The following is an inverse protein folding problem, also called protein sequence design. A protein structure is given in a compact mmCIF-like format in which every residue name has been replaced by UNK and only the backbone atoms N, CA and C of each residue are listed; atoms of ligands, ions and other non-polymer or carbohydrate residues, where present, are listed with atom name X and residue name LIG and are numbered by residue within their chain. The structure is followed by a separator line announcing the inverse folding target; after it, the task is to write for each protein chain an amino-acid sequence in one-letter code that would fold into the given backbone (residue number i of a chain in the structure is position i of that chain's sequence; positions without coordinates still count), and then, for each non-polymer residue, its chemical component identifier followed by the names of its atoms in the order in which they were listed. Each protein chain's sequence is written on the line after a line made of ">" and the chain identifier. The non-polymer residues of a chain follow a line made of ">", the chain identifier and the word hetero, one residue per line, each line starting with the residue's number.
data_IF_635547358036
#
_entry.id   IF_635547358036
#
_cell.length_a   1.000
_cell.length_b   1.000
_cell.length_c   1.000
_cell.angle_alpha   90.00
_cell.angle_beta   90.00
_cell.angle_gamma   90.00
#
_symmetry.space_group_name_H-M   'P 1'
#
loop_
_entity.id
_entity.type
_entity.pdbx_description
1 polymer ?
#
# COMPACT_ATOMS: atom_id res chain seq x y z
N UNK A 1 36.24 -59.12 -25.49
CA UNK A 1 35.04 -57.64 -25.12
C UNK A 1 35.87 -56.99 -25.52
N UNK A 2 35.96 -55.95 -26.74
CA UNK A 2 36.42 -55.00 -26.67
C UNK A 2 36.71 -53.65 -26.00
N UNK A 3 38.00 -53.55 -25.56
CA UNK A 3 38.04 -52.25 -24.84
C UNK A 3 37.08 -50.95 -25.24
N UNK A 4 37.12 -51.07 -26.07
CA UNK A 4 35.75 -49.86 -27.21
C UNK A 4 34.75 -50.15 -26.86
N UNK A 5 33.92 -51.01 -26.63
CA UNK A 5 32.97 -51.54 -26.25
C UNK A 5 31.98 -51.01 -24.67
N UNK A 6 33.23 -51.56 -23.60
CA UNK A 6 33.54 -50.88 -22.38
C UNK A 6 33.60 -49.43 -22.18
N UNK A 7 34.34 -48.34 -23.05
CA UNK A 7 34.39 -47.02 -22.94
C UNK A 7 32.89 -46.47 -23.49
N UNK A 8 32.59 -46.92 -24.64
CA UNK A 8 31.09 -46.28 -25.08
C UNK A 8 29.92 -46.59 -23.96
N UNK A 9 30.36 -48.00 -23.18
CA UNK A 9 29.33 -48.61 -21.95
C UNK A 9 29.49 -47.22 -20.59
N UNK A 10 30.33 -46.91 -20.79
CA UNK A 10 30.70 -46.00 -19.67
C UNK A 10 30.01 -44.32 -19.76
N UNK A 11 30.60 -44.10 -21.16
CA UNK A 11 30.03 -42.73 -22.02
C UNK A 11 28.64 -42.68 -21.65
N UNK A 12 27.58 -43.83 -22.15
CA UNK A 12 26.17 -43.49 -22.37
C UNK A 12 25.97 -43.77 -20.64
N UNK A 13 26.24 -44.54 -19.54
CA UNK A 13 25.89 -44.03 -18.33
C UNK A 13 26.22 -43.14 -17.71
N UNK A 14 27.33 -42.16 -18.55
CA UNK A 14 27.29 -41.05 -17.59
C UNK A 14 26.80 -39.41 -18.08
N UNK A 15 25.82 -40.17 -19.34
CA UNK A 15 25.20 -38.91 -19.78
C UNK A 15 23.65 -39.46 -19.16
N UNK A 16 23.22 -40.16 -18.60
CA UNK A 16 22.31 -40.58 -17.83
C UNK A 16 22.18 -39.67 -16.26
N UNK A 17 23.06 -39.39 -15.96
CA UNK A 17 23.09 -38.80 -14.64
C UNK A 17 23.10 -37.63 -14.34
N UNK A 18 22.80 -36.80 -15.68
CA UNK A 18 22.74 -35.20 -15.71
C UNK A 18 21.37 -34.72 -15.68
N UNK A 19 20.31 -36.13 -15.85
CA UNK A 19 19.02 -35.49 -15.49
C UNK A 19 18.61 -35.62 -14.10
N UNK A 20 19.16 -34.40 -12.68
CA UNK A 20 19.06 -34.41 -11.96
C UNK A 20 17.39 -33.84 -11.68
N UNK A 21 16.75 -34.32 -10.98
CA UNK A 21 14.81 -33.96 -10.49
C UNK A 21 15.00 -32.79 -10.86
N UNK A 22 14.41 -31.79 -11.98
CA UNK A 22 13.83 -30.50 -11.97
C UNK A 22 12.39 -30.56 -10.54
N UNK A 23 13.27 -30.17 -9.64
CA UNK A 23 12.03 -29.70 -8.94
C UNK A 23 11.08 -28.55 -9.76
N UNK A 24 10.09 -29.35 -9.66
CA UNK A 24 8.59 -28.60 -9.78
C UNK A 24 8.14 -27.72 -9.32
N UNK A 25 9.19 -25.98 -9.38
CA UNK A 25 8.66 -25.51 -8.51
C UNK A 25 7.02 -25.47 -8.54
N UNK A 26 6.18 -26.06 -7.68
CA UNK A 26 4.83 -25.98 -7.19
C UNK A 26 4.32 -24.71 -7.55
N UNK A 27 4.01 -23.98 -8.26
CA UNK A 27 2.81 -22.99 -8.78
C UNK A 27 1.94 -22.85 -7.64
N UNK A 28 2.14 -21.72 -6.75
CA UNK A 28 1.23 -21.79 -5.32
C UNK A 28 -0.02 -21.46 -5.88
N UNK A 29 -1.09 -22.08 -6.28
CA UNK A 29 -2.35 -21.70 -6.81
C UNK A 29 -2.59 -21.31 -5.58
N UNK A 30 -3.34 -19.34 -5.97
CA UNK A 30 -3.51 -18.64 -4.82
C UNK A 30 -4.84 -19.39 -4.79
N UNK A 31 -5.63 -19.22 -3.38
CA UNK A 31 -7.00 -19.80 -3.11
C UNK A 31 -8.13 -18.89 -3.85
N UNK A 32 -9.13 -19.22 -3.85
CA UNK A 32 -10.19 -18.11 -3.98
C UNK A 32 -11.02 -18.35 -2.70
N UNK A 33 -10.83 -16.79 -2.02
CA UNK A 33 -11.67 -16.63 -1.08
C UNK A 33 -13.22 -16.38 -1.03
N UNK A 34 -12.86 -15.11 -2.20
CA UNK A 34 -13.94 -14.71 -2.61
C UNK A 34 -14.20 -14.14 -3.95
N UNK A 35 -16.05 -14.45 -4.70
CA UNK A 35 -16.05 -14.55 -5.79
C UNK A 35 -17.10 -12.82 -5.99
N UNK A 36 -16.84 -11.83 -6.72
CA UNK A 36 -17.53 -10.67 -6.74
C UNK A 36 -17.82 -10.32 -8.26
N UNK A 37 -19.28 -10.48 -8.70
CA UNK A 37 -19.11 -10.82 -10.30
C UNK A 37 -18.26 -11.65 -11.11
N UNK A 38 -17.88 -10.86 -11.54
CA UNK A 38 -16.46 -11.30 -12.97
C UNK A 38 -15.05 -11.34 -11.98
N UNK A 39 -14.88 -10.56 -10.85
CA UNK A 39 -13.61 -10.31 -9.97
C UNK A 39 -13.74 -11.26 -8.76
N UNK A 40 -12.08 -11.97 -8.92
CA UNK A 40 -12.09 -13.01 -8.03
C UNK A 40 -11.17 -12.48 -6.74
N UNK A 41 -11.36 -12.19 -5.31
CA UNK A 41 -10.57 -11.74 -4.28
C UNK A 41 -9.83 -13.47 -3.84
N UNK A 42 -8.59 -13.00 -3.40
CA UNK A 42 -7.65 -14.32 -2.89
C UNK A 42 -7.17 -14.13 -1.84
N UNK A 43 -7.30 -15.49 -0.74
CA UNK A 43 -6.73 -15.30 0.56
C UNK A 43 -5.74 -14.70 0.63
N UNK A 44 -4.29 -14.58 -0.21
CA UNK A 44 -3.41 -13.82 -0.26
C UNK A 44 -3.45 -12.39 -0.17
N UNK A 45 -4.49 -12.00 -1.42
CA UNK A 45 -4.89 -10.54 -1.12
C UNK A 45 -5.19 -9.99 -0.17
N UNK A 46 -6.65 -10.67 0.61
CA UNK A 46 -6.70 -10.55 2.39
C UNK A 46 -5.40 -10.62 3.18
N UNK A 47 -4.88 -11.64 3.16
CA UNK A 47 -3.83 -11.58 3.86
C UNK A 47 -2.52 -10.29 4.06
N UNK A 48 -2.30 -9.92 2.73
CA UNK A 48 -1.59 -8.79 2.00
C UNK A 48 -2.14 -7.43 2.74
N UNK A 49 -3.61 -7.46 2.76
CA UNK A 49 -4.15 -6.45 3.51
C UNK A 49 -3.99 -6.23 4.75
N UNK A 50 -3.91 -7.39 5.45
CA UNK A 50 -4.34 -8.13 6.85
C UNK A 50 -3.19 -7.53 7.58
N UNK A 51 -1.80 -7.59 6.69
CA UNK A 51 -0.42 -7.71 7.40
C UNK A 51 -0.28 -6.50 7.92
N UNK A 52 -0.14 -4.93 7.81
CA UNK A 52 -0.36 -4.11 8.20
C UNK A 52 -1.12 -4.25 9.87
N UNK A 53 -2.10 -4.58 9.79
CA UNK A 53 -3.20 -4.87 10.86
C UNK A 53 -2.90 -5.48 12.04
N UNK A 54 -1.86 -6.88 11.69
CA UNK A 54 -1.43 -7.58 12.18
C UNK A 54 -0.12 -7.15 13.07
N UNK A 55 0.62 -6.50 12.39
CA UNK A 55 1.86 -5.75 12.77
C UNK A 55 1.61 -5.02 14.06
N UNK A 56 0.51 -4.58 13.48
CA UNK A 56 -0.11 -3.06 14.73
C UNK A 56 -0.72 -3.86 15.94
N UNK A 57 -1.51 -5.05 16.11
CA UNK A 57 -2.63 -5.45 16.93
C UNK A 57 -1.16 -6.26 18.20
N UNK A 58 -0.63 -7.19 17.30
CA UNK A 58 0.60 -8.16 18.03
C UNK A 58 1.09 -7.00 18.94
N UNK A 59 1.40 -5.58 18.96
CA UNK A 59 2.09 -4.76 19.90
C UNK A 59 0.85 -4.62 20.69
N UNK A 60 -0.55 -4.86 21.00
CA UNK A 60 -1.17 -4.56 21.67
C UNK A 60 -1.90 -5.43 22.20
N UNK A 61 -2.15 -6.34 21.94
CA UNK A 61 -3.13 -7.60 22.06
C UNK A 61 -1.90 -8.87 21.91
N UNK A 62 -2.20 -10.25 23.15
CA UNK A 62 -1.80 -11.42 22.72
C UNK A 62 -2.70 -12.51 22.88
N UNK A 63 -2.59 -13.81 23.07
CA UNK A 63 -3.32 -15.07 22.96
C UNK A 63 -4.38 -14.84 22.33
N UNK A 64 -5.24 -15.25 23.32
CA UNK A 64 -6.77 -15.70 22.39
C UNK A 64 -7.59 -14.11 21.93
N UNK A 65 -6.82 -13.18 22.52
CA UNK A 65 -7.63 -11.77 22.17
C UNK A 65 -7.19 -10.91 21.41
N UNK A 66 -5.79 -11.80 20.44
CA UNK A 66 -4.82 -11.15 19.20
C UNK A 66 -5.47 -11.84 18.14
N UNK A 67 -5.91 -13.17 18.23
CA UNK A 67 -6.85 -13.99 17.02
C UNK A 67 -8.02 -13.60 17.67
N UNK A 68 -8.97 -13.04 17.92
CA UNK A 68 -10.09 -12.72 17.78
C UNK A 68 -10.30 -11.03 17.38
N UNK A 69 -9.23 -10.44 17.63
CA UNK A 69 -8.66 -9.39 16.99
C UNK A 69 -8.65 -9.35 15.45
N UNK A 70 -7.88 -10.26 15.04
CA UNK A 70 -6.94 -10.77 13.45
C UNK A 70 -8.28 -11.02 13.16
N UNK A 71 -9.09 -11.91 13.32
CA UNK A 71 -10.48 -12.44 12.77
C UNK A 71 -11.56 -10.88 12.69
N UNK A 72 -11.83 -10.68 13.74
CA UNK A 72 -12.99 -9.23 12.92
C UNK A 72 -12.15 -8.29 12.23
N UNK A 73 -10.63 -8.41 12.22
CA UNK A 73 -10.09 -7.56 11.13
C UNK A 73 -10.39 -7.87 9.52
N UNK A 74 -9.68 -9.47 9.41
CA UNK A 74 -10.01 -10.27 8.19
C UNK A 74 -11.58 -9.75 7.66
N UNK A 75 -12.35 -10.09 8.49
CA UNK A 75 -13.74 -10.13 7.98
C UNK A 75 -14.30 -8.27 8.06
N UNK A 76 -13.75 -7.57 8.49
CA UNK A 76 -14.07 -6.23 7.68
C UNK A 76 -12.71 -5.62 6.79
N UNK A 77 -11.38 -6.15 6.34
CA UNK A 77 -10.88 -6.15 5.00
C UNK A 77 -11.39 -6.90 4.27
N UNK A 78 -12.00 -7.94 4.33
CA UNK A 78 -12.90 -8.89 3.31
C UNK A 78 -14.30 -7.94 2.76
N UNK A 79 -14.78 -7.33 3.87
CA UNK A 79 -15.86 -6.90 3.20
C UNK A 79 -15.68 -5.40 2.05
N UNK A 80 -14.59 -4.61 2.90
CA UNK A 80 -14.03 -3.36 2.09
C UNK A 80 -13.70 -3.98 0.90
N UNK A 81 -12.40 -5.34 0.51
CA UNK A 81 -12.30 -5.46 -0.87
C UNK A 81 -13.56 -6.07 -1.71
N UNK A 82 -14.95 -6.24 -0.86
CA UNK A 82 -16.01 -6.53 -1.59
C UNK A 82 -16.62 -5.47 -2.08
N UNK A 83 -16.53 -4.37 -1.28
CA UNK A 83 -17.40 -3.12 -1.63
C UNK A 83 -16.09 -2.08 -2.84
N UNK A 84 -15.14 -2.45 -2.44
CA UNK A 84 -14.27 -1.82 -3.94
C UNK A 84 -14.34 -2.65 -5.31
N UNK A 85 -14.40 -3.73 -4.92
CA UNK A 85 -14.52 -4.77 -6.50
C UNK A 85 -15.92 -3.83 -6.89
N UNK A 86 -16.87 -3.91 -6.11
CA UNK A 86 -18.16 -3.81 -6.59
C UNK A 86 -18.31 -2.03 -7.32
N UNK A 87 -17.92 -1.10 -6.50
CA UNK A 87 -17.28 -0.22 -7.08
C UNK A 87 -16.74 0.06 -7.98
N UNK A 88 -15.48 -0.10 -8.23
CA UNK A 88 -14.83 -0.70 -9.22
C UNK A 88 -15.78 -1.31 -10.49
N UNK A 89 -16.27 -2.24 -10.40
CA UNK A 89 -17.09 -2.60 -11.55
C UNK A 89 -17.90 -1.36 -11.82
N UNK A 90 -18.62 -0.49 -11.33
CA UNK A 90 -19.52 0.50 -11.52
C UNK A 90 -18.94 1.53 -12.28
N UNK A 91 -17.62 1.97 -11.72
CA UNK A 91 -17.07 2.59 -12.65
C UNK A 91 -16.64 1.87 -13.72
N UNK A 92 -16.97 0.73 -14.05
CA UNK A 92 -16.56 0.26 -15.63
C UNK A 92 -17.47 0.44 -16.19
N UNK A 93 -18.31 -0.43 -15.73
CA UNK A 93 -20.13 0.82 -16.63
C UNK A 93 -20.42 1.84 -16.85
N UNK A 94 -19.91 2.65 -15.95
CA UNK A 94 -20.02 4.18 -16.49
C UNK A 94 -19.22 4.63 -17.07
N UNK A 95 -18.02 3.76 -17.81
CA UNK A 95 -17.08 4.51 -18.89
C UNK A 95 -15.89 5.55 -17.87
N UNK A 96 -15.53 5.27 -16.83
CA UNK A 96 -15.08 6.30 -15.57
C UNK A 96 -13.39 6.30 -16.37
N UNK A 97 -12.95 7.52 -17.03
CA UNK A 97 -11.87 7.64 -17.40
C UNK A 97 -10.95 8.53 -15.87
N UNK A 98 -9.36 8.05 -15.95
CA UNK A 98 -8.82 8.42 -14.92
C UNK A 98 -7.71 9.48 -16.13
N UNK A 99 -7.41 10.86 -15.79
CA UNK A 99 -6.34 11.36 -16.55
C UNK A 99 -5.00 10.87 -16.02
N UNK A 100 -4.01 10.00 -16.82
CA UNK A 100 -2.79 9.58 -16.77
C UNK A 100 -2.07 10.59 -16.31
N UNK A 101 -1.95 12.05 -15.85
CA UNK A 101 -1.54 12.76 -15.47
C UNK A 101 -1.82 13.15 -13.99
N UNK A 102 -2.99 12.53 -13.63
CA UNK A 102 -3.59 12.45 -12.03
C UNK A 102 -2.44 11.79 -10.84
N UNK A 103 -2.34 10.11 -11.86
CA UNK A 103 -1.85 9.03 -11.91
C UNK A 103 -0.49 9.27 -11.50
N UNK A 104 0.42 10.19 -12.45
CA UNK A 104 1.68 10.44 -12.84
C UNK A 104 2.31 11.27 -11.54
N UNK A 105 1.00 11.59 -11.42
CA UNK A 105 0.96 13.06 -9.85
C UNK A 105 1.27 12.37 -8.83
N UNK A 106 0.49 11.47 -8.73
CA UNK A 106 0.19 10.25 -7.52
C UNK A 106 1.44 10.16 -6.73
N UNK A 107 2.03 9.20 -8.45
CA UNK A 107 3.19 8.68 -8.21
C UNK A 107 4.58 9.46 -7.80
N UNK A 108 4.70 10.77 -8.30
CA UNK A 108 5.40 11.46 -8.30
C UNK A 108 5.21 11.83 -6.57
N UNK A 109 4.58 12.29 -5.68
CA UNK A 109 4.30 12.11 -4.63
C UNK A 109 4.24 11.24 -3.75
N UNK A 110 4.48 10.21 -3.98
CA UNK A 110 5.06 9.14 -3.58
C UNK A 110 6.27 8.79 -3.71
N UNK A 111 7.17 9.00 -4.77
CA UNK A 111 8.43 9.51 -4.73
C UNK A 111 9.55 10.34 -3.84
N UNK A 112 8.62 11.70 -3.31
CA UNK A 112 9.13 12.91 -2.82
C UNK A 112 8.68 12.08 -1.27
N UNK A 113 7.51 11.73 -0.94
CA UNK A 113 7.53 10.75 0.05
C UNK A 113 8.33 10.20 1.25
N UNK A 114 8.79 9.04 -0.06
CA UNK A 114 9.89 8.48 0.09
C UNK A 114 11.32 8.95 0.28
N UNK A 115 11.37 9.83 0.05
CA UNK A 115 12.77 10.89 0.00
C UNK A 115 13.39 10.54 -2.06
N UNK A 116 13.65 9.65 -2.07
CA UNK A 116 14.25 8.93 -3.65
C UNK A 116 13.69 8.05 -4.31
N UNK A 117 14.28 8.42 -5.34
CA UNK A 117 13.77 7.06 -6.72
C UNK A 117 14.18 6.24 -6.00
N UNK A 118 15.67 5.94 -5.87
CA UNK A 118 16.28 4.49 -5.33
C UNK A 118 15.20 4.12 -3.85
N UNK A 119 14.93 4.87 -3.14
CA UNK A 119 14.07 4.31 -1.87
C UNK A 119 13.09 3.88 -2.42
N UNK A 120 12.40 4.38 -3.51
CA UNK A 120 10.58 4.10 -4.30
C UNK A 120 11.01 2.59 -4.84
N UNK A 121 11.87 2.43 -5.75
CA UNK A 121 12.31 1.03 -6.37
C UNK A 121 12.52 0.35 -5.79
N UNK A 122 13.61 -0.03 -4.77
CA UNK A 122 13.39 -0.85 -3.18
C UNK A 122 12.11 -0.74 -2.63
N UNK A 123 10.98 0.06 -2.21
CA UNK A 123 9.96 -0.68 -1.30
C UNK A 123 8.85 -0.80 -2.97
N UNK A 124 9.16 -1.29 -3.73
CA UNK A 124 8.60 -1.94 -4.63
C UNK A 124 8.50 -2.63 -5.07
N UNK A 125 10.36 -3.47 -4.91
CA UNK A 125 10.71 -4.53 -5.14
C UNK A 125 10.10 -5.38 -3.92
N UNK A 126 10.89 -4.90 -2.50
CA UNK A 126 9.93 -5.58 -1.42
C UNK A 126 8.48 -5.87 -1.13
N UNK A 127 7.78 -5.50 -1.86
CA UNK A 127 6.22 -5.28 -1.95
C UNK A 127 5.95 -6.74 -3.16
N UNK A 128 7.03 -6.66 -4.02
CA UNK A 128 6.92 -7.94 -5.57
C UNK A 128 6.07 -7.15 -6.46
N UNK A 129 6.05 -5.49 -6.53
CA UNK A 129 5.38 -4.46 -7.50
C UNK A 129 6.47 -3.94 -8.50
N UNK A 130 5.80 -3.42 -9.69
CA UNK A 130 6.13 -2.87 -10.80
C UNK A 130 5.30 -1.41 -10.64
N UNK A 131 5.68 -0.35 -11.32
CA UNK A 131 5.69 0.76 -11.32
C UNK A 131 3.80 0.27 -11.88
N UNK A 132 4.17 0.07 -13.28
CA UNK A 132 2.67 -0.35 -13.45
C UNK A 132 1.22 -0.92 -12.70
N UNK A 133 2.04 -1.75 -12.21
CA UNK A 133 0.82 -2.61 -10.89
C UNK A 133 0.88 -1.40 -10.19
N UNK A 134 1.68 -0.40 -9.85
CA UNK A 134 0.85 0.74 -8.82
C UNK A 134 0.28 1.77 -9.31
N UNK A 135 0.87 2.12 -10.79
CA UNK A 135 -0.34 3.11 -10.99
C UNK A 135 -1.81 2.48 -11.02
N UNK A 136 -1.83 1.17 -11.79
CA UNK A 136 -2.59 0.30 -12.10
C UNK A 136 -4.05 0.53 -10.95
N UNK A 137 -3.17 0.52 -9.78
CA UNK A 137 -4.12 0.19 -8.24
C UNK A 137 -4.33 1.59 -7.81
N UNK A 138 -3.55 3.22 -8.12
CA UNK A 138 -4.14 4.37 -8.00
C UNK A 138 -5.43 4.56 -8.88
N UNK A 139 -5.14 3.86 -10.27
CA UNK A 139 -6.19 4.48 -11.27
C UNK A 139 -7.54 3.59 -11.03
N UNK A 140 -7.47 2.27 -10.46
CA UNK A 140 -8.54 1.98 -9.72
C UNK A 140 -8.88 2.66 -8.49
N UNK A 141 -8.59 2.85 -7.66
CA UNK A 141 -8.86 4.23 -6.35
C UNK A 141 -9.40 4.82 -7.11
N UNK A 142 -8.52 5.88 -7.82
CA UNK A 142 -9.75 7.11 -8.58
C UNK A 142 -10.67 6.83 -8.74
N UNK A 143 -10.92 5.89 -9.97
CA UNK A 143 -11.94 5.33 -10.34
C UNK A 143 -13.32 5.21 -9.75
N UNK A 144 -12.83 4.29 -8.68
CA UNK A 144 -14.08 4.16 -7.51
C UNK A 144 -13.91 5.44 -6.40
N UNK A 145 -12.94 6.36 -6.45
CA UNK A 145 -13.63 7.61 -5.94
C UNK A 145 -14.68 8.15 -6.66
N UNK A 146 -14.34 8.84 -7.71
CA UNK A 146 -14.85 9.43 -9.35
C UNK A 146 -16.59 8.70 -8.77
N UNK A 147 -16.89 7.35 -8.73
CA UNK A 147 -18.48 6.95 -8.25
C UNK A 147 -18.73 7.30 -7.37
N UNK A 148 -17.92 7.46 -6.20
CA UNK A 148 -18.21 8.40 -4.64
C UNK A 148 -19.03 9.31 -4.92
N UNK A 149 -18.01 10.10 -5.36
CA UNK A 149 -18.31 11.73 -5.27
C UNK A 149 -19.54 12.06 -6.25
N UNK A 150 -19.51 11.23 -7.46
CA UNK A 150 -20.85 11.39 -8.59
C UNK A 150 -22.17 10.83 -7.59
N UNK A 151 -22.11 9.78 -7.11
CA UNK A 151 -23.25 9.47 -6.78
C UNK A 151 -23.29 9.89 -5.13
N UNK A 152 -22.82 10.25 -4.34
CA UNK A 152 -23.06 10.68 -2.65
C UNK A 152 -22.98 12.55 -3.07
N UNK A 153 -22.07 12.47 -3.20
CA UNK A 153 -21.53 14.21 -4.09
C UNK A 153 -22.43 14.83 -4.28
N UNK A 154 -23.12 14.58 -5.08
CA UNK A 154 -24.44 15.18 -6.29
C UNK A 154 -25.89 15.12 -5.55
N UNK A 155 -25.89 14.46 -4.62
CA UNK A 155 -26.81 14.70 -3.16
C UNK A 155 -26.82 15.06 -1.91
N UNK A 156 -25.37 15.66 -1.49
CA UNK A 156 -24.86 16.09 -0.52
C UNK A 156 -24.94 18.10 -0.52
N UNK A 157 -26.02 18.67 -0.66
CA UNK A 157 -25.90 19.94 -0.46
C UNK A 157 -25.86 20.77 0.60
N UNK A 158 -24.85 21.53 1.10
CA UNK A 158 -24.39 21.79 2.74
C UNK A 158 -25.10 22.86 2.41
N UNK A 159 -25.82 23.70 3.08
CA UNK A 159 -26.37 25.21 2.62
C UNK A 159 -25.74 25.39 3.90
N UNK A 160 -25.19 26.87 3.64
CA UNK A 160 -24.60 28.06 4.36
C UNK A 160 -25.15 28.11 5.71
N UNK A 161 -26.23 27.94 6.34
CA UNK A 161 -26.53 27.85 7.39
C UNK A 161 -26.43 26.80 8.14
N UNK A 162 -26.27 25.53 7.77
CA UNK A 162 -25.71 24.47 8.27
C UNK A 162 -23.95 24.36 8.55
N UNK A 163 -23.64 25.00 7.78
CA UNK A 163 -22.36 25.78 7.70
C UNK A 163 -22.20 26.43 9.28
N UNK A 164 -23.08 27.21 8.95
CA UNK A 164 -22.81 27.95 10.23
C UNK A 164 -23.41 27.48 11.69
N UNK A 165 -24.18 26.98 11.68
CA UNK A 165 -24.26 25.84 12.62
C UNK A 165 -23.85 25.39 13.30
N UNK A 166 -22.74 24.33 12.41
CA UNK A 166 -21.85 23.27 12.47
C UNK A 166 -20.67 23.79 13.45
N UNK A 167 -20.13 25.18 12.27
CA UNK A 167 -18.46 26.10 13.32
C UNK A 167 -19.47 26.33 14.77
N UNK A 168 -20.41 27.15 15.05
CA UNK A 168 -20.79 27.52 16.01
C UNK A 168 -21.00 26.17 17.23
N UNK A 169 -21.58 25.01 16.84
CA UNK A 169 -21.72 24.14 17.74
C UNK A 169 -19.79 23.61 18.33
N UNK A 170 -19.61 23.50 17.56
CA UNK A 170 -17.79 23.18 16.86
C UNK A 170 -16.78 23.67 17.15
N UNK A 171 -16.55 25.40 17.90
CA UNK A 171 -15.94 26.37 17.74
C UNK A 171 -14.39 26.03 18.35
N UNK A 172 -14.36 25.35 19.53
CA UNK A 172 -13.22 24.42 19.80
C UNK A 172 -12.70 23.63 18.74
N UNK A 173 -13.21 23.31 17.90
CA UNK A 173 -12.23 22.36 16.69
C UNK A 173 -11.71 23.35 15.88
N UNK A 174 -12.05 24.62 16.07
CA UNK A 174 -11.69 25.29 14.98
C UNK A 174 -10.61 26.79 15.45
N UNK A 175 -10.72 26.19 16.90
CA UNK A 175 -9.65 27.26 17.35
C UNK A 175 -7.96 26.54 16.93
N UNK A 176 -7.34 28.00 16.39
CA UNK A 176 -5.93 27.46 16.10
C UNK A 176 -5.16 28.32 17.65
N UNK A 177 -3.65 27.41 17.78
CA UNK A 177 -3.13 27.97 18.75
C UNK A 177 -2.22 28.85 18.11
N UNK A 178 -2.70 30.10 19.44
CA UNK A 178 -1.13 30.87 18.67
C UNK A 178 0.06 31.24 18.95
N UNK A 179 0.23 31.44 17.59
CA UNK A 179 1.52 31.25 16.46
C UNK A 179 2.25 32.11 16.62
N UNK A 180 3.08 32.27 17.34
CA UNK A 180 4.31 33.79 17.99
C UNK A 180 5.62 33.20 16.92
N UNK A 181 5.56 34.13 15.85
CA UNK A 181 7.13 34.47 14.95
C UNK A 181 7.94 34.96 15.78
N UNK A 182 9.05 34.39 16.09
CA UNK A 182 10.32 34.76 16.87
C UNK A 182 11.25 35.51 15.03
N UNK A 183 12.15 36.07 15.64
CA UNK A 183 13.35 36.26 14.73
C UNK A 183 14.18 36.25 15.82
N UNK A 184 15.52 35.43 15.49
CA UNK A 184 16.78 35.48 16.41
C UNK A 184 17.61 36.15 15.87
N UNK A 185 18.62 36.82 16.31
CA UNK A 185 19.64 37.32 15.95
C UNK A 185 20.59 37.08 16.85
N UNK A 186 21.26 35.93 16.29
CA UNK A 186 22.51 35.52 17.05
C UNK A 186 23.95 36.37 16.47
N UNK A 187 24.21 37.19 17.95
CA UNK A 187 26.03 37.92 18.05
C UNK A 187 27.12 37.07 18.22
N UNK A 188 27.90 35.94 17.70
CA UNK A 188 28.57 35.75 17.90
C UNK A 188 30.12 36.84 18.37
N UNK A 189 29.95 37.00 19.60
CA UNK A 189 31.36 37.91 20.01
C UNK A 189 32.44 36.47 19.83
N UNK A 190 33.56 36.63 18.81
CA UNK A 190 34.66 36.00 18.96
C UNK A 190 35.71 36.51 19.91
N UNK A 191 36.09 35.98 20.92
CA UNK A 191 36.55 36.21 21.79
C UNK A 191 36.59 37.79 22.21
N UNK A 192 36.27 38.18 23.76
CA UNK A 192 36.38 39.05 24.65
C UNK A 192 37.02 38.56 25.88
N UNK A 193 38.61 38.20 26.02
CA UNK A 193 38.87 37.99 27.71
C UNK A 193 38.41 38.93 28.19
N UNK A 194 37.01 39.10 29.39
CA UNK A 194 36.71 39.44 30.27
C UNK A 194 38.18 39.67 31.41
N UNK A 195 38.94 40.69 31.05
CA UNK A 195 39.85 41.17 32.26
C UNK A 195 39.23 41.94 33.84
N UNK A 196 38.54 40.73 34.83
CA UNK A 196 38.37 41.41 35.75
C UNK A 196 39.41 41.74 36.45
N UNK A 197 39.90 42.80 36.05
CA UNK A 197 40.59 43.71 37.53
C UNK A 197 39.63 43.96 38.92
N UNK A 198 40.65 43.00 39.83
CA UNK A 198 40.16 43.07 41.03
C UNK A 198 40.68 44.13 41.68
#
# INVERSE_FOLDING_TARGET
>A
MSIKNILFLFSVSALLMISGPRMARGEVIDKVAIIVNDDIITDREIERQLMPIYEKYKMMYSGSKLVEKLEEARQKVAQQMIEDRLLYSEAKKQNIEIDERDIDSKVQEIVKGVGSKANFDRALLEQQLTVKDLKERYRQQFMIRKVVDHKVGAGVMVTPVEIENYYTKNLREFQQPERIKLKNILISIKNSRIQIKR
#
